data_IF_916778354457
#
_entry.id   IF_916778354457
#
_cell.length_a   1.000
_cell.length_b   1.000
_cell.length_c   1.000
_cell.angle_alpha   90.00
_cell.angle_beta   90.00
_cell.angle_gamma   90.00
#
_symmetry.space_group_name_H-M   'P 1'
#
loop_
_entity.id
_entity.type
_entity.pdbx_description
1 polymer ?
#
# COMPACT_ATOMS: atom_id res chain seq x y z
N UNK A 1 -8.49 -7.70 -9.37
CA UNK A 1 -9.75 -8.65 -10.68
C UNK A 1 -8.53 -10.03 -11.10
N UNK A 2 -7.84 -9.62 -11.62
CA UNK A 2 -6.57 -11.09 -12.03
C UNK A 2 -6.70 -12.10 -10.68
N UNK A 3 -6.49 -11.66 -9.68
CA UNK A 3 -6.46 -12.84 -8.30
C UNK A 3 -7.53 -13.18 -7.85
N UNK A 4 -8.80 -12.56 -8.05
CA UNK A 4 -9.99 -13.42 -8.57
C UNK A 4 -10.19 -14.18 -9.54
N UNK A 5 -9.79 -13.80 -10.57
CA UNK A 5 -10.13 -14.64 -11.81
C UNK A 5 -9.52 -16.04 -11.82
N UNK A 6 -8.38 -15.87 -10.81
CA UNK A 6 -7.13 -17.38 -10.72
C UNK A 6 -7.62 -17.85 -9.01
N UNK A 7 -8.98 -17.48 -8.63
CA UNK A 7 -9.61 -18.33 -7.82
C UNK A 7 -8.96 -17.95 -6.22
N UNK A 8 -8.27 -16.54 -6.23
CA UNK A 8 -8.09 -16.50 -5.19
C UNK A 8 -9.18 -15.01 -4.80
N UNK A 9 -8.97 -14.95 -3.17
CA UNK A 9 -9.93 -14.04 -2.49
C UNK A 9 -8.97 -12.48 -2.55
N UNK A 10 -9.65 -11.16 -2.58
CA UNK A 10 -9.28 -10.28 -2.06
C UNK A 10 -9.79 -9.64 -0.75
N UNK A 11 -9.50 -8.53 0.26
CA UNK A 11 -10.11 -7.79 0.56
C UNK A 11 -9.37 -6.47 0.53
N UNK A 12 -10.56 -5.15 0.16
CA UNK A 12 -9.53 -3.82 -0.51
C UNK A 12 -9.82 -2.86 0.87
N UNK A 13 -8.73 -2.38 0.93
CA UNK A 13 -8.63 -1.74 1.93
C UNK A 13 -8.73 -0.41 1.23
N UNK A 14 -9.47 0.93 1.84
CA UNK A 14 -9.76 2.30 1.69
C UNK A 14 -10.38 3.04 2.38
N UNK A 15 -10.40 4.35 2.38
CA UNK A 15 -11.04 5.26 2.78
C UNK A 15 -12.17 6.13 2.49
N UNK A 16 -12.25 5.19 0.80
CA UNK A 16 -13.65 5.91 -0.04
C UNK A 16 -14.74 4.72 -0.14
N UNK A 17 -15.49 5.04 0.58
CA UNK A 17 -17.00 3.76 0.32
C UNK A 17 -17.01 3.51 -1.09
N UNK A 18 -17.31 4.85 -1.50
CA UNK A 18 -18.18 4.94 -2.77
C UNK A 18 -17.09 4.17 -3.68
N UNK A 19 -15.80 4.21 -4.11
CA UNK A 19 -15.42 3.16 -5.12
C UNK A 19 -14.85 2.09 -4.59
N UNK A 20 -15.16 1.57 -3.31
CA UNK A 20 -15.02 0.09 -2.72
C UNK A 20 -16.44 -0.35 -3.34
N UNK A 21 -17.52 0.09 -3.14
CA UNK A 21 -18.59 -0.57 -3.51
C UNK A 21 -18.73 -1.00 -5.22
N UNK A 22 -18.20 0.08 -6.09
CA UNK A 22 -18.24 -0.30 -7.40
C UNK A 22 -17.11 -1.38 -7.85
N UNK A 23 -15.80 -1.24 -6.64
CA UNK A 23 -15.56 -2.80 -6.73
C UNK A 23 -15.43 -4.10 -6.92
N UNK A 24 -16.49 -3.93 -5.87
CA UNK A 24 -16.78 -5.02 -5.42
C UNK A 24 -17.88 -5.83 -5.94
N UNK A 25 -18.87 -4.71 -6.50
CA UNK A 25 -19.99 -5.31 -7.69
C UNK A 25 -19.16 -6.46 -8.40
N UNK A 26 -17.91 -5.93 -9.09
CA UNK A 26 -17.53 -6.26 -10.08
C UNK A 26 -16.56 -7.65 -9.98
N UNK A 27 -16.01 -7.63 -8.85
CA UNK A 27 -15.76 -9.03 -7.94
C UNK A 27 -16.14 -9.86 -7.57
N UNK A 28 -17.96 -9.27 -7.01
CA UNK A 28 -18.48 -10.28 -6.11
C UNK A 28 -18.22 -10.23 -5.25
N UNK A 29 -18.96 -10.54 -3.97
CA UNK A 29 -19.59 -10.38 -2.76
C UNK A 29 -18.39 -11.98 -2.23
N UNK A 30 -18.47 -13.09 -3.03
CA UNK A 30 -18.49 -14.37 -2.22
C UNK A 30 -16.84 -14.38 -2.63
N UNK A 31 -16.49 -13.57 -3.30
CA UNK A 31 -14.28 -13.04 -3.81
C UNK A 31 -13.86 -12.30 -3.18
N UNK A 32 -14.49 -11.17 -2.61
CA UNK A 32 -14.10 -10.00 -2.44
C UNK A 32 -14.78 -9.17 -0.84
N UNK A 33 -14.15 -8.67 -0.12
CA UNK A 33 -15.18 -7.72 0.64
C UNK A 33 -13.78 -6.18 0.92
N UNK A 34 -14.21 -5.25 1.41
CA UNK A 34 -13.78 -4.17 1.57
C UNK A 34 -14.27 -4.06 3.16
N UNK A 35 -13.32 -3.48 3.75
CA UNK A 35 -13.22 -2.83 5.08
C UNK A 35 -12.21 -1.20 4.84
N UNK A 36 -13.34 -0.48 4.90
CA UNK A 36 -12.94 1.20 5.97
C UNK A 36 -11.37 0.81 6.07
N UNK A 37 -10.31 1.44 5.54
CA UNK A 37 -9.02 1.34 6.68
C UNK A 37 -8.74 2.95 6.28
N UNK A 38 -8.05 3.70 7.25
CA UNK A 38 -7.04 4.36 6.81
C UNK A 38 -5.69 3.65 7.07
N UNK A 39 -4.96 3.35 5.93
CA UNK A 39 -3.77 2.86 6.19
C UNK A 39 -2.50 3.46 7.29
N UNK A 40 -2.94 4.76 8.15
CA UNK A 40 -1.93 5.83 8.98
C UNK A 40 -2.47 5.76 9.91
N UNK A 41 -3.20 4.94 10.21
CA UNK A 41 -3.79 4.45 11.84
C UNK A 41 -3.67 2.53 12.19
N UNK A 42 -2.91 2.61 12.77
CA UNK A 42 -2.38 1.47 13.16
C UNK A 42 -3.44 0.54 13.81
N UNK A 43 -4.06 1.18 14.01
CA UNK A 43 -5.34 -0.40 15.53
C UNK A 43 -6.08 0.17 13.82
N UNK A 44 -6.28 0.26 13.31
CA UNK A 44 -7.64 0.46 11.97
C UNK A 44 -6.96 -0.85 11.40
N UNK A 45 -5.63 -0.88 10.83
CA UNK A 45 -4.92 -1.63 9.72
C UNK A 45 -4.41 -3.19 10.80
N UNK A 46 -4.00 -3.42 11.94
CA UNK A 46 -3.82 -4.41 12.84
C UNK A 46 -5.76 -5.26 12.69
N UNK A 47 -6.81 -4.48 13.13
CA UNK A 47 -7.88 -5.38 13.00
C UNK A 47 -8.59 -5.63 11.93
N UNK A 48 -8.01 -4.59 11.33
CA UNK A 48 -8.71 -4.95 9.48
C UNK A 48 -8.40 -6.27 8.55
N UNK A 49 -6.53 -6.05 9.40
CA UNK A 49 -5.69 -7.19 8.93
C UNK A 49 -6.55 -8.44 9.37
N UNK A 50 -6.27 -8.57 10.59
CA UNK A 50 -7.22 -10.09 11.02
C UNK A 50 -8.23 -10.10 10.65
N UNK A 51 -9.38 -9.71 10.11
CA UNK A 51 -10.62 -9.56 9.34
C UNK A 51 -10.08 -10.22 8.12
N UNK A 52 -9.11 -9.49 7.17
CA UNK A 52 -9.12 -9.76 5.56
C UNK A 52 -8.53 -11.27 5.87
N UNK A 53 -7.60 -11.53 6.55
CA UNK A 53 -7.31 -13.54 6.99
C UNK A 53 -8.36 -14.16 6.90
N UNK A 54 -8.92 -13.73 7.78
CA UNK A 54 -10.08 -14.48 8.22
C UNK A 54 -11.10 -14.53 6.99
N UNK A 55 -11.26 -13.81 6.43
CA UNK A 55 -12.34 -14.14 5.12
C UNK A 55 -11.72 -14.68 4.03
N UNK A 56 -10.25 -14.33 3.87
CA UNK A 56 -9.48 -15.17 2.51
C UNK A 56 -8.78 -16.70 3.12
N UNK A 57 -9.03 -16.87 4.33
CA UNK A 57 -8.24 -18.01 5.36
C UNK A 57 -6.68 -18.31 5.05
N UNK A 58 -6.11 -16.71 5.24
CA UNK A 58 -4.91 -16.81 5.12
C UNK A 58 -4.62 -15.65 4.60
N UNK A 59 -3.15 -14.87 4.28
CA UNK A 59 -2.52 -13.72 3.50
C UNK A 59 -1.21 -14.12 2.85
N UNK A 60 -1.57 -14.02 1.99
CA UNK A 60 -0.11 -14.88 0.77
C UNK A 60 0.35 -13.54 0.17
N UNK A 61 -0.62 -12.24 -0.35
CA UNK A 61 -0.44 -11.34 -1.01
C UNK A 61 -0.74 -9.85 -0.47
N UNK A 62 0.45 -8.91 0.25
CA UNK A 62 0.12 -7.48 0.24
C UNK A 62 0.48 -6.40 -1.03
N UNK A 63 -0.57 -5.36 -1.22
CA UNK A 63 -0.37 -4.75 -2.13
C UNK A 63 -0.44 -3.41 -1.40
N UNK A 64 0.55 -2.49 -1.34
CA UNK A 64 0.50 -1.41 -0.74
C UNK A 64 0.27 -0.21 -2.26
N UNK A 65 -1.18 0.20 -2.68
CA UNK A 65 -1.58 0.61 -3.68
C UNK A 65 -2.23 2.06 -2.83
N UNK A 66 -2.38 2.44 -1.40
CA UNK A 66 -3.14 3.71 -0.64
C UNK A 66 -1.96 4.84 -1.19
N UNK A 67 -2.42 5.82 -1.79
CA UNK A 67 -1.96 6.87 -1.52
C UNK A 67 -2.17 8.51 -2.13
N UNK A 68 -1.53 9.49 -1.47
CA UNK A 68 -2.12 11.05 -2.56
C UNK A 68 -1.32 11.73 -2.87
N UNK A 69 -1.24 12.60 -4.17
CA UNK A 69 -0.51 13.14 -4.19
C UNK A 69 0.20 14.03 -3.69
N UNK A 70 -0.61 14.94 -2.47
CA UNK A 70 -0.16 16.42 -1.79
C UNK A 70 0.78 17.04 -2.71
N UNK A 71 0.06 17.96 -4.07
CA UNK A 71 1.21 18.45 -4.70
C UNK A 71 0.93 19.83 -3.76
N UNK A 72 2.21 20.41 -3.97
CA UNK A 72 2.80 21.86 -3.88
C UNK A 72 3.99 22.39 -3.83
N UNK A 73 4.20 23.89 -3.85
CA UNK A 73 5.21 24.37 -3.79
C UNK A 73 6.07 24.92 -2.66
N UNK A 74 6.66 24.35 -2.64
CA UNK A 74 7.96 25.40 -1.22
C UNK A 74 7.90 26.38 -1.23
N UNK A 75 7.84 27.19 -2.63
CA UNK A 75 7.70 28.70 -2.24
C UNK A 75 6.45 28.78 -3.75
N UNK A 76 5.31 28.83 -3.27
CA UNK A 76 4.09 28.92 -4.16
C UNK A 76 3.92 30.88 -4.33
N UNK A 77 3.29 31.19 -5.77
CA UNK A 77 2.51 32.52 -5.60
C UNK A 77 2.52 33.19 -4.67
N UNK A 78 1.31 32.82 -4.22
CA UNK A 78 0.38 33.46 -3.03
C UNK A 78 0.52 32.59 -1.65
N UNK A 79 1.47 31.80 -1.71
CA UNK A 79 1.69 30.84 -0.12
C UNK A 79 2.82 29.84 -0.95
N UNK A 80 3.43 29.84 0.51
CA UNK A 80 4.35 28.33 0.94
C UNK A 80 3.22 27.21 1.12
N UNK A 81 3.82 25.99 0.85
CA UNK A 81 3.09 24.70 1.17
C UNK A 81 3.66 24.51 2.49
N UNK A 82 1.68 24.55 3.12
CA UNK A 82 2.17 23.85 4.47
C UNK A 82 2.69 22.89 5.38
N UNK A 83 3.49 22.58 6.63
CA UNK A 83 4.31 21.93 6.73
C UNK A 83 3.26 20.52 6.76
N UNK A 84 1.63 20.93 7.70
CA UNK A 84 1.12 19.88 7.44
C UNK A 84 0.87 19.16 6.53
N UNK A 85 0.70 19.85 5.10
CA UNK A 85 0.67 18.82 4.22
C UNK A 85 1.51 18.33 3.48
N UNK A 86 2.91 18.63 3.85
CA UNK A 86 3.88 17.75 3.93
C UNK A 86 4.13 16.64 4.95
N UNK A 87 3.75 16.55 5.89
CA UNK A 87 3.64 15.62 6.98
C UNK A 87 2.25 14.33 6.49
N UNK A 88 1.22 14.89 5.86
CA UNK A 88 -0.04 14.22 5.89
C UNK A 88 0.38 13.21 4.56
N UNK A 89 1.07 13.80 3.36
CA UNK A 89 1.74 12.81 2.37
C UNK A 89 2.53 12.20 2.73
N UNK A 90 3.03 12.48 4.04
CA UNK A 90 4.33 11.03 3.82
C UNK A 90 3.83 10.30 4.76
N UNK A 91 2.96 10.83 5.90
CA UNK A 91 2.06 9.76 6.93
C UNK A 91 1.08 8.69 6.05
N UNK A 92 0.41 9.13 4.75
CA UNK A 92 -0.35 8.32 4.09
C UNK A 92 0.56 7.30 3.41
N UNK A 93 1.30 7.95 2.28
CA UNK A 93 2.25 6.89 1.28
C UNK A 93 3.28 6.36 2.11
N UNK A 94 3.91 6.89 3.16
CA UNK A 94 5.42 6.13 3.16
C UNK A 94 5.09 5.46 5.02
N UNK A 95 4.25 6.11 5.62
CA UNK A 95 4.29 5.16 7.13
C UNK A 95 2.94 4.19 7.51
N UNK A 96 1.65 4.83 6.10
CA UNK A 96 0.96 3.78 5.75
C UNK A 96 1.21 2.79 5.11
N UNK A 97 2.40 2.58 4.21
CA UNK A 97 2.60 1.34 3.29
C UNK A 97 3.61 0.68 4.62
N UNK A 98 4.46 1.55 5.73
CA UNK A 98 5.33 0.06 6.33
C UNK A 98 4.62 -0.33 7.60
N UNK A 99 3.33 0.46 7.92
CA UNK A 99 2.08 -0.21 8.77
C UNK A 99 1.33 -1.12 8.02
N UNK A 100 1.26 -1.08 6.75
CA UNK A 100 0.22 -2.34 6.03
C UNK A 100 1.32 -3.25 6.45
N UNK A 101 2.69 -3.22 5.77
CA UNK A 101 3.76 -4.23 5.51
C UNK A 101 4.11 -5.23 6.99
N UNK A 102 4.00 -4.04 7.92
CA UNK A 102 4.35 -4.41 9.11
C UNK A 102 3.39 -6.06 9.48
N UNK A 103 1.87 -5.11 9.40
CA UNK A 103 0.65 -5.82 10.16
C UNK A 103 0.62 -7.26 9.02
N UNK A 104 1.03 -7.24 7.98
CA UNK A 104 0.38 -8.24 6.95
C UNK A 104 1.69 -9.44 6.78
N UNK A 105 3.49 -8.71 7.39
CA UNK A 105 4.30 -9.56 7.64
C UNK A 105 3.81 -10.61 8.94
N UNK A 106 3.55 -9.78 10.16
CA UNK A 106 3.01 -10.21 11.19
C UNK A 106 2.60 -11.75 11.28
N UNK A 107 1.55 -11.75 10.10
CA UNK A 107 0.44 -12.98 9.95
C UNK A 107 1.44 -13.81 8.62
N UNK A 108 1.94 -13.09 8.09
CA UNK A 108 2.64 -14.24 6.60
C UNK A 108 3.84 -14.73 7.37
N UNK A 109 3.97 -14.85 8.40
CA UNK A 109 5.62 -15.70 9.04
C UNK A 109 4.44 -16.91 9.65
N UNK A 110 3.31 -16.56 10.24
CA UNK A 110 2.82 -18.49 10.21
C UNK A 110 2.12 -18.92 9.07
N UNK A 111 2.51 -18.53 7.76
CA UNK A 111 1.96 -19.24 6.61
C UNK A 111 2.55 -20.92 7.03
N UNK A 112 1.99 -22.03 6.33
CA UNK A 112 2.65 -22.80 5.86
C UNK A 112 3.66 -22.43 4.38
N UNK A 113 4.73 -22.58 4.69
CA UNK A 113 5.58 -22.32 3.25
C UNK A 113 5.31 -23.14 2.52
N UNK A 114 5.46 -22.50 1.28
CA UNK A 114 5.49 -23.27 -0.52
C UNK A 114 6.79 -24.08 -0.44
N UNK A 115 6.73 -24.50 -1.87
CA UNK A 115 7.66 -25.74 -2.59
C UNK A 115 9.05 -24.15 -2.13
N UNK A 116 9.59 -23.06 -2.11
CA UNK A 116 10.57 -22.62 -2.42
C UNK A 116 10.75 -22.11 -1.37
N UNK A 117 9.81 -22.57 0.18
CA UNK A 117 9.88 -21.76 1.47
C UNK A 117 9.44 -20.81 1.21
N UNK A 118 8.86 -19.67 0.64
CA UNK A 118 7.83 -19.17 0.26
C UNK A 118 6.55 -18.77 1.60
N UNK A 119 6.41 -17.58 2.46
CA UNK A 119 5.41 -17.37 3.33
C UNK A 119 4.18 -16.14 2.44
N UNK A 120 4.56 -15.54 1.77
CA UNK A 120 4.24 -14.62 1.15
C UNK A 120 4.96 -13.22 0.51
N UNK A 121 4.25 -12.17 0.54
CA UNK A 121 4.55 -11.23 -0.73
C UNK A 121 4.18 -9.98 -0.40
N UNK A 122 4.72 -9.22 -0.34
CA UNK A 122 4.77 -7.26 -0.28
C UNK A 122 5.09 -6.69 -1.36
N UNK A 123 4.06 -6.15 -1.73
CA UNK A 123 4.62 -5.13 -3.32
C UNK A 123 3.86 -4.05 -2.49
N UNK A 124 5.26 -3.09 -2.54
CA UNK A 124 4.93 -1.23 -2.73
C UNK A 124 4.94 -0.95 -3.77
N UNK A 125 4.05 0.36 -3.52
CA UNK A 125 3.82 1.34 -4.67
C UNK A 125 4.46 2.62 -4.83
N UNK A 126 6.13 3.14 -5.51
CA UNK A 126 6.65 3.97 -5.31
C UNK A 126 6.03 4.53 -6.33
N UNK A 127 7.17 5.65 -6.86
CA UNK A 127 6.56 6.19 -8.68
C UNK A 127 8.37 6.25 -9.06
N UNK A 128 7.84 6.79 -10.41
CA UNK A 128 9.31 8.12 -11.02
C UNK A 128 9.73 8.97 -10.05
N UNK A 129 8.25 10.01 -9.63
CA UNK A 129 8.51 10.92 -9.00
C UNK A 129 10.05 10.52 -7.44
N UNK A 130 9.80 9.26 -7.32
CA UNK A 130 10.83 9.09 -6.22
C UNK A 130 12.49 9.09 -6.60
N UNK A 131 12.96 9.21 -7.76
CA UNK A 131 14.23 9.77 -8.58
C UNK A 131 14.17 10.24 -9.16
N UNK A 132 13.06 11.27 -10.17
CA UNK A 132 13.08 12.32 -10.77
C UNK A 132 11.56 12.89 -10.60
N UNK A 133 11.62 13.88 -9.47
CA UNK A 133 10.41 14.60 -9.16
C UNK A 133 9.82 15.67 -9.70
N UNK A 134 8.79 16.08 -9.87
CA UNK A 134 8.56 17.43 -10.97
C UNK A 134 8.43 18.71 -9.66
N UNK A 135 8.59 19.86 -10.21
CA UNK A 135 7.98 21.20 -9.62
C UNK A 135 6.86 20.70 -8.85
N UNK A 136 6.85 20.99 -7.38
CA UNK A 136 5.76 21.14 -6.68
C UNK A 136 5.20 19.87 -6.14
N UNK A 137 6.30 18.67 -6.24
CA UNK A 137 5.92 17.22 -5.80
C UNK A 137 6.78 17.00 -4.72
N UNK A 138 7.39 18.00 -4.25
CA UNK A 138 8.67 17.77 -2.94
C UNK A 138 8.16 16.59 -1.92
N UNK A 139 6.97 16.85 -1.27
CA UNK A 139 6.32 15.53 -0.40
C UNK A 139 6.14 14.20 -1.02
N UNK A 140 5.57 14.16 -2.62
CA UNK A 140 5.25 13.32 -3.52
C UNK A 140 6.71 12.27 -3.29
N UNK A 141 7.46 13.16 -3.89
CA UNK A 141 9.03 12.81 -4.17
C UNK A 141 9.45 11.65 -2.76
N UNK A 142 9.71 12.67 -1.93
CA UNK A 142 10.40 12.30 -0.31
C UNK A 142 9.37 11.15 0.04
N UNK A 143 8.10 10.33 -0.04
CA UNK A 143 7.36 9.94 0.26
C UNK A 143 7.41 8.85 -0.55
N UNK A 144 7.61 8.82 -1.81
CA UNK A 144 7.85 7.73 -2.99
C UNK A 144 9.22 7.68 -2.72
N UNK A 145 10.22 8.25 -2.59
CA UNK A 145 11.37 8.15 -2.35
C UNK A 145 11.73 6.93 -0.98
N UNK A 146 11.20 7.29 -0.03
CA UNK A 146 11.21 6.79 1.16
C UNK A 146 10.69 5.13 0.95
N UNK A 147 9.53 5.09 0.26
CA UNK A 147 9.16 3.53 0.13
C UNK A 147 10.10 2.73 -1.12
N UNK A 148 10.52 3.45 -1.77
CA UNK A 148 11.82 2.99 -2.69
C UNK A 148 12.63 2.58 -1.64
N UNK A 149 13.13 3.50 -0.95
CA UNK A 149 14.40 2.97 -0.03
C UNK A 149 14.24 1.95 1.00
N UNK A 150 12.56 1.70 1.51
CA UNK A 150 12.22 0.60 2.33
C UNK A 150 12.38 -0.72 2.36
N UNK A 151 12.20 -1.25 0.62
CA UNK A 151 12.16 -1.91 0.28
C UNK A 151 13.32 -3.16 0.38
N UNK A 152 14.65 -2.43 0.55
CA UNK A 152 15.80 -4.02 0.51
C UNK A 152 15.80 -4.15 2.10
N UNK A 153 15.90 -3.16 2.80
CA UNK A 153 16.11 -3.69 4.55
C UNK A 153 14.73 -4.68 4.62
N UNK A 154 13.68 -4.12 4.42
CA UNK A 154 12.31 -4.65 4.71
C UNK A 154 12.43 -6.04 3.66
N UNK A 155 13.16 -6.60 2.38
CA UNK A 155 13.39 -7.79 2.27
C UNK A 155 14.51 -8.35 2.66
N UNK A 156 15.70 -7.76 3.55
CA UNK A 156 16.55 -8.47 3.72
C UNK A 156 16.43 -8.84 5.63
N UNK A 157 15.06 -8.21 6.08
CA UNK A 157 14.70 -8.76 7.44
C UNK A 157 14.03 -9.66 6.85
N UNK A 158 12.55 -9.74 6.68
CA UNK A 158 11.72 -10.86 6.20
C UNK A 158 12.28 -11.97 5.34
N UNK A 159 13.65 -11.88 4.68
CA UNK A 159 14.28 -13.15 4.18
C UNK A 159 13.70 -14.24 4.69
N UNK A 160 14.36 -14.31 6.44
CA UNK A 160 14.46 -15.24 7.22
C UNK A 160 13.31 -15.97 7.77
N UNK A 161 11.77 -14.93 7.47
CA UNK A 161 10.32 -15.64 7.56
C UNK A 161 9.54 -15.56 5.92
N UNK A 162 10.35 -16.39 5.08
CA UNK A 162 10.18 -16.34 3.57
C UNK A 162 9.24 -15.27 3.22
N UNK A 163 9.65 -14.31 3.31
CA UNK A 163 8.64 -13.21 2.69
C UNK A 163 9.19 -12.22 1.74
N UNK A 164 8.95 -12.21 0.88
CA UNK A 164 9.38 -11.23 -0.17
C UNK A 164 8.62 -10.05 -0.48
N UNK A 165 9.72 -8.61 0.03
CA UNK A 165 9.76 -7.54 -0.28
C UNK A 165 10.15 -6.56 -1.63
N UNK A 166 8.82 -6.50 -2.49
CA UNK A 166 9.05 -5.96 -4.08
C UNK A 166 8.41 -4.29 -3.94
N UNK A 167 9.43 -3.64 -4.83
CA UNK A 167 8.16 -2.62 -5.11
C UNK A 167 8.60 -1.63 -6.73
N UNK A 168 7.12 -1.79 -6.74
CA UNK A 168 7.42 -1.00 -8.47
C UNK A 168 7.33 0.68 -8.15
N UNK A 169 7.82 1.26 -9.10
CA UNK A 169 7.70 2.66 -9.46
C UNK A 169 7.17 2.85 -10.62
N UNK A 170 5.77 3.15 -11.14
CA UNK A 170 5.44 3.50 -11.89
C UNK A 170 6.06 4.75 -12.81
N UNK A 171 5.53 5.30 -14.08
CA UNK A 171 5.46 6.35 -14.34
C UNK A 171 4.17 6.80 -14.77
N UNK A 172 3.74 7.90 -15.34
CA UNK A 172 2.50 8.40 -15.80
C UNK A 172 1.37 7.47 -16.60
N UNK A 173 0.47 7.50 -15.11
CA UNK A 173 -0.79 6.46 -16.17
C UNK A 173 -2.12 7.34 -15.79
N UNK A 174 -2.91 7.45 -17.01
CA UNK A 174 -3.92 7.91 -17.07
C UNK A 174 -5.09 7.51 -15.87
N UNK A 175 -4.93 8.43 -14.56
CA UNK A 175 -6.01 7.98 -13.76
C UNK A 175 -6.05 9.08 -12.90
N UNK A 176 -7.33 8.97 -11.95
CA UNK A 176 -8.35 10.25 -11.28
C UNK A 176 -6.72 10.79 -10.40
N UNK A 177 -5.85 10.45 -10.16
CA UNK A 177 -4.56 10.96 -9.24
C UNK A 177 -4.03 12.29 -9.87
N UNK A 178 -4.30 12.20 -11.42
CA UNK A 178 -3.46 13.28 -12.33
C UNK A 178 -4.35 14.33 -12.12
#
# INVERSE_FOLDING_TARGET
KHIVQYGGKAVLFDINDQKASSALEELGAQNAIYLRTDVSDETQVAENMAKARDFMQGLNVAVNCAGILGAGRMLGREASMPLAQFATTVKVNLIGSFNVAKAAAELMQHNAPGIDGERGVIVHTASVAAFDGQIGQAAYAASKGGVAALTLPAARELARHGIRVMTIAPGIFETPMM
#
